data_IF_025945183981
#
_entry.id   IF_025945183981
#
_cell.length_a   1.000
_cell.length_b   1.000
_cell.length_c   1.000
_cell.angle_alpha   90.00
_cell.angle_beta   90.00
_cell.angle_gamma   90.00
#
_symmetry.space_group_name_H-M   'P 1'
#
loop_
_entity.id
_entity.type
_entity.pdbx_description
1 polymer ?
#
# COMPACT_ATOMS: atom_id res chain seq x y z
N UNK A 1 44.20 -16.89 47.73
CA UNK A 1 43.11 -18.08 47.39
C UNK A 1 42.12 -17.04 46.97
N UNK A 2 41.46 -16.94 46.47
CA UNK A 2 40.49 -16.30 45.36
C UNK A 2 39.15 -15.89 46.52
N UNK A 3 38.74 -15.22 46.80
CA UNK A 3 37.91 -14.79 48.03
C UNK A 3 36.32 -15.01 47.06
N UNK A 4 35.37 -15.22 47.69
CA UNK A 4 34.31 -15.72 47.10
C UNK A 4 33.40 -14.24 46.40
N UNK A 5 33.89 -13.19 46.97
CA UNK A 5 34.09 -11.58 46.30
C UNK A 5 34.81 -12.22 44.64
N UNK A 6 35.86 -12.51 44.83
CA UNK A 6 36.59 -12.26 43.47
C UNK A 6 35.54 -13.33 42.43
N UNK A 7 35.08 -14.24 42.67
CA UNK A 7 34.17 -15.25 42.33
C UNK A 7 32.86 -14.40 41.66
N UNK A 8 32.70 -13.50 42.44
CA UNK A 8 31.32 -12.78 42.05
C UNK A 8 31.63 -11.71 41.03
N UNK A 9 32.40 -11.13 41.41
CA UNK A 9 32.96 -9.95 40.31
C UNK A 9 33.22 -10.87 38.70
N UNK A 10 33.76 -12.10 38.98
CA UNK A 10 34.15 -12.22 37.63
C UNK A 10 33.47 -12.90 36.98
N UNK A 11 32.05 -13.41 37.39
CA UNK A 11 31.02 -14.03 37.15
C UNK A 11 30.57 -13.16 35.55
N UNK A 12 31.26 -12.85 34.98
CA UNK A 12 30.95 -12.49 33.46
C UNK A 12 29.66 -13.11 32.81
N UNK A 13 29.12 -12.17 32.44
CA UNK A 13 27.72 -12.38 31.27
C UNK A 13 28.42 -13.35 30.64
N UNK A 14 27.97 -14.20 30.25
CA UNK A 14 28.29 -15.07 29.23
C UNK A 14 28.12 -14.88 27.68
N UNK A 15 28.80 -14.38 27.21
CA UNK A 15 28.66 -13.74 25.69
C UNK A 15 28.68 -14.95 24.93
N UNK A 16 28.68 -16.18 25.17
CA UNK A 16 28.56 -17.09 24.25
C UNK A 16 27.13 -17.61 23.86
N UNK A 17 26.76 -17.22 22.58
CA UNK A 17 26.05 -17.78 22.21
C UNK A 17 25.84 -19.22 21.69
N UNK A 18 24.75 -19.75 22.30
CA UNK A 18 24.93 -21.02 22.69
C UNK A 18 24.06 -21.72 20.98
N UNK A 19 24.36 -22.47 20.22
CA UNK A 19 24.14 -23.35 18.71
C UNK A 19 21.98 -22.97 19.35
N UNK A 20 21.86 -23.48 20.33
CA UNK A 20 20.45 -23.33 20.53
C UNK A 20 19.71 -22.47 20.64
N UNK A 21 20.23 -21.02 20.85
CA UNK A 21 20.42 -19.27 20.16
C UNK A 21 20.03 -19.36 19.39
N UNK A 22 20.50 -19.49 18.16
CA UNK A 22 20.46 -19.37 17.22
C UNK A 22 19.15 -19.97 16.45
N UNK A 23 18.75 -21.13 17.05
CA UNK A 23 17.68 -22.02 16.74
C UNK A 23 16.28 -21.10 16.98
N UNK A 24 16.05 -20.49 17.95
CA UNK A 24 15.07 -19.52 18.46
C UNK A 24 14.78 -17.91 18.27
N UNK A 25 15.83 -17.53 18.07
CA UNK A 25 16.39 -15.89 18.08
C UNK A 25 16.22 -15.56 16.81
N UNK A 26 17.25 -16.56 15.66
CA UNK A 26 17.21 -15.97 14.40
C UNK A 26 16.35 -15.76 13.42
N UNK A 27 15.30 -16.96 13.76
CA UNK A 27 14.12 -16.63 12.56
C UNK A 27 13.33 -15.56 12.91
N UNK A 28 13.11 -15.24 14.15
CA UNK A 28 12.28 -14.32 14.34
C UNK A 28 12.66 -12.73 13.80
N UNK A 29 14.26 -12.53 14.25
CA UNK A 29 14.61 -11.05 13.44
C UNK A 29 14.63 -11.44 12.12
N UNK A 30 14.67 -12.27 11.55
CA UNK A 30 14.74 -12.66 9.97
C UNK A 30 13.26 -12.16 9.47
N UNK A 31 12.42 -12.68 10.53
CA UNK A 31 11.30 -12.21 9.55
C UNK A 31 10.38 -10.94 9.77
N UNK A 32 10.97 -10.25 11.23
CA UNK A 32 11.07 -8.81 11.69
C UNK A 32 11.24 -8.18 10.87
N UNK A 33 12.50 -8.31 10.37
CA UNK A 33 13.47 -7.39 9.12
C UNK A 33 12.63 -7.53 7.54
N UNK A 34 12.02 -8.76 7.31
CA UNK A 34 11.07 -8.69 6.01
C UNK A 34 9.84 -7.99 6.05
N UNK A 35 9.19 -8.29 7.28
CA UNK A 35 8.33 -7.54 7.43
C UNK A 35 8.23 -6.06 7.25
N UNK A 36 9.27 -5.76 8.17
CA UNK A 36 9.74 -3.88 8.41
C UNK A 36 10.01 -3.28 6.96
N UNK A 37 10.70 -4.64 6.17
CA UNK A 37 11.03 -4.01 4.83
C UNK A 37 10.25 -3.97 3.86
N UNK A 38 9.00 -4.95 3.75
CA UNK A 38 7.67 -4.59 2.87
C UNK A 38 6.74 -3.64 3.65
N UNK A 39 6.39 -3.41 4.86
CA UNK A 39 5.67 -2.09 5.02
C UNK A 39 6.52 -0.95 4.57
N UNK A 40 7.94 -0.65 4.70
CA UNK A 40 8.49 0.56 4.54
C UNK A 40 8.28 0.31 2.92
N UNK A 41 8.50 -0.10 1.96
CA UNK A 41 8.28 -0.53 1.11
C UNK A 41 6.57 -0.42 -0.07
N UNK A 42 5.99 -0.59 1.36
CA UNK A 42 4.36 -0.17 1.04
C UNK A 42 3.61 1.18 1.01
N UNK A 43 4.68 2.48 2.17
CA UNK A 43 4.45 3.58 2.11
C UNK A 43 5.03 4.28 1.15
N UNK A 44 6.20 3.91 0.67
CA UNK A 44 6.68 4.78 -0.22
C UNK A 44 6.55 4.42 -1.81
N UNK A 45 6.53 3.12 -2.05
CA UNK A 45 6.63 2.08 -3.58
C UNK A 45 5.24 2.09 -3.90
N UNK A 46 4.01 2.46 -3.29
CA UNK A 46 2.88 1.85 -3.69
C UNK A 46 1.84 3.29 -3.23
N UNK A 47 0.94 3.43 -4.23
CA UNK A 47 0.03 4.49 -4.23
C UNK A 47 -0.93 3.87 -3.53
N UNK A 48 -0.67 3.89 -1.53
CA UNK A 48 -1.32 2.97 -1.14
C UNK A 48 -2.87 4.02 -1.05
N UNK A 49 -3.33 5.20 -1.94
CA UNK A 49 -4.45 5.43 -1.56
C UNK A 49 -5.45 5.26 -3.28
N UNK A 50 -6.73 4.78 -3.39
CA UNK A 50 -7.21 4.89 -4.64
C UNK A 50 -7.27 6.15 -5.13
N UNK A 51 -7.10 6.21 -6.22
CA UNK A 51 -6.80 7.32 -7.09
C UNK A 51 -8.37 8.05 -7.27
N UNK A 52 -8.74 9.06 -6.55
CA UNK A 52 -9.63 10.11 -6.03
C UNK A 52 -10.23 10.02 -7.16
N UNK A 53 -11.90 10.30 -7.41
CA UNK A 53 -12.75 10.28 -8.69
C UNK A 53 -12.21 11.96 -8.40
N UNK A 54 -12.17 12.66 -9.80
CA UNK A 54 -12.18 13.82 -10.10
C UNK A 54 -13.70 14.09 -9.89
N UNK A 55 -13.75 15.95 -9.25
CA UNK A 55 -13.95 16.00 -8.71
C UNK A 55 -14.36 17.62 -9.89
N UNK A 56 -15.65 17.81 -9.85
CA UNK A 56 -16.39 19.12 -10.72
C UNK A 56 -16.86 18.89 -11.87
N UNK A 57 -17.03 19.90 -13.32
CA UNK A 57 -17.32 19.63 -14.38
C UNK A 57 -16.76 18.65 -15.54
N UNK A 58 -17.09 17.36 -15.78
CA UNK A 58 -16.32 16.68 -16.50
C UNK A 58 -15.38 17.53 -17.43
N UNK A 59 -15.93 18.54 -18.28
CA UNK A 59 -15.34 19.01 -19.24
C UNK A 59 -14.07 19.73 -18.71
N UNK A 60 -13.73 19.83 -17.16
CA UNK A 60 -12.58 20.35 -17.34
C UNK A 60 -11.67 19.23 -16.78
N UNK A 61 -12.08 18.04 -17.08
CA UNK A 61 -11.16 17.17 -16.64
C UNK A 61 -10.00 16.78 -17.60
N UNK A 62 -8.36 16.55 -17.10
CA UNK A 62 -7.11 15.82 -17.96
C UNK A 62 -7.73 14.27 -18.53
N UNK A 63 -7.03 13.86 -19.53
CA UNK A 63 -7.43 12.48 -19.87
C UNK A 63 -7.48 11.67 -18.76
N UNK A 64 -6.01 11.94 -17.99
CA UNK A 64 -5.98 10.41 -17.08
C UNK A 64 -7.11 10.12 -15.74
N UNK A 65 -7.92 11.51 -15.34
CA UNK A 65 -8.97 12.03 -14.65
C UNK A 65 -10.04 11.36 -15.35
N UNK A 66 -10.10 11.27 -16.95
CA UNK A 66 -11.60 10.95 -17.49
C UNK A 66 -11.29 9.16 -17.67
N UNK A 67 -9.77 8.53 -17.64
CA UNK A 67 -9.54 7.13 -17.15
C UNK A 67 -9.78 6.61 -16.13
N UNK A 68 -8.88 7.34 -15.34
CA UNK A 68 -9.80 7.08 -13.76
C UNK A 68 -11.13 6.91 -13.24
N UNK A 69 -11.76 8.04 -13.88
CA UNK A 69 -13.11 7.96 -13.40
C UNK A 69 -14.26 6.73 -13.93
N UNK A 70 -13.78 6.27 -15.04
CA UNK A 70 -14.08 5.11 -15.68
C UNK A 70 -13.75 3.69 -15.86
N UNK A 71 -12.54 3.80 -15.09
CA UNK A 71 -11.93 2.59 -14.23
C UNK A 71 -12.63 2.37 -13.34
N UNK A 72 -12.55 3.22 -12.52
CA UNK A 72 -13.10 2.97 -10.95
C UNK A 72 -14.79 2.56 -11.35
N UNK A 73 -15.23 2.84 -12.60
CA UNK A 73 -16.86 2.63 -12.56
C UNK A 73 -16.70 1.08 -13.29
N UNK A 74 -15.46 0.19 -13.83
CA UNK A 74 -15.46 -0.74 -14.37
C UNK A 74 -16.16 -0.62 -16.00
N UNK A 75 -15.98 0.78 -16.21
CA UNK A 75 -16.27 1.18 -17.57
C UNK A 75 -15.44 0.50 -18.78
N UNK A 76 -13.88 0.18 -18.44
CA UNK A 76 -13.05 -0.51 -19.40
C UNK A 76 -12.61 0.78 -20.67
N UNK A 77 -12.24 2.01 -20.40
CA UNK A 77 -11.90 2.87 -21.63
C UNK A 77 -10.90 2.06 -22.70
N UNK A 78 -10.90 2.37 -23.59
CA UNK A 78 -9.72 2.01 -25.01
C UNK A 78 -8.95 2.82 -24.63
N UNK A 79 -7.96 1.99 -24.36
CA UNK A 79 -6.17 2.93 -24.57
C UNK A 79 -5.68 3.87 -25.54
N UNK A 80 -6.62 3.79 -26.24
CA UNK A 80 -6.57 4.07 -27.83
C UNK A 80 -7.79 5.24 -28.11
N UNK A 81 -8.53 5.46 -26.83
CA UNK A 81 -9.54 6.07 -27.09
C UNK A 81 -9.43 8.23 -26.19
N UNK A 82 -9.35 8.99 -27.89
CA UNK A 82 -9.27 10.47 -27.43
C UNK A 82 -10.14 10.77 -26.05
N UNK A 83 -9.37 11.71 -25.79
CA UNK A 83 -9.84 12.66 -24.26
C UNK A 83 -11.61 13.05 -24.95
N UNK A 84 -11.94 13.50 -25.98
CA UNK A 84 -13.20 13.69 -26.37
C UNK A 84 -14.23 12.35 -26.23
N UNK A 85 -14.14 11.57 -26.80
CA UNK A 85 -14.14 10.10 -26.68
C UNK A 85 -15.03 10.11 -24.86
N UNK A 86 -13.78 9.61 -24.90
CA UNK A 86 -13.63 9.38 -22.90
C UNK A 86 -14.71 10.41 -22.25
N UNK A 87 -14.78 12.01 -22.94
CA UNK A 87 -15.72 12.52 -21.77
C UNK A 87 -17.38 12.59 -22.90
N UNK A 88 -17.57 12.00 -23.54
CA UNK A 88 -19.18 11.97 -24.43
C UNK A 88 -19.38 10.52 -23.87
N UNK A 89 -18.20 9.83 -23.40
CA UNK A 89 -19.08 8.30 -22.71
C UNK A 89 -18.94 8.55 -21.56
N UNK A 90 -18.28 9.25 -20.42
CA UNK A 90 -18.61 9.93 -18.92
C UNK A 90 -20.07 10.64 -19.05
N UNK A 91 -20.18 11.31 -19.51
CA UNK A 91 -21.50 12.23 -20.11
C UNK A 91 -22.76 11.52 -19.92
N UNK A 92 -22.68 10.36 -20.90
CA UNK A 92 -23.41 9.52 -21.26
C UNK A 92 -24.06 8.63 -19.95
N UNK A 93 -22.88 8.04 -19.58
CA UNK A 93 -23.28 7.21 -18.71
C UNK A 93 -23.47 8.46 -16.87
N UNK A 94 -23.23 9.43 -16.81
CA UNK A 94 -23.98 10.47 -15.31
C UNK A 94 -25.30 10.93 -15.75
N UNK A 95 -25.57 10.80 -17.34
CA UNK A 95 -27.02 10.74 -17.57
C UNK A 95 -28.01 9.95 -17.17
N UNK A 96 -27.27 8.54 -17.42
CA UNK A 96 -27.95 7.32 -17.04
C UNK A 96 -28.11 7.01 -15.46
N UNK A 97 -27.21 7.28 -15.10
CA UNK A 97 -27.32 7.37 -13.33
C UNK A 97 -28.20 8.46 -13.06
N UNK A 98 -28.10 9.70 -13.52
CA UNK A 98 -29.22 10.33 -12.61
C UNK A 98 -31.29 10.37 -13.06
N UNK A 99 -31.05 9.63 -14.16
CA UNK A 99 -32.76 9.21 -14.83
C UNK A 99 -32.95 7.67 -13.96
N UNK A 100 -32.03 7.24 -13.55
CA UNK A 100 -32.26 6.20 -12.64
C UNK A 100 -32.56 6.55 -11.08
N UNK A 101 -32.00 7.63 -10.43
CA UNK A 101 -32.28 8.16 -9.25
C UNK A 101 -33.68 9.04 -9.17
N UNK A 102 -34.40 9.46 -10.41
CA UNK A 102 -35.40 10.20 -10.42
C UNK A 102 -36.52 9.17 -10.50
N UNK A 103 -36.56 7.96 -11.32
CA UNK A 103 -37.22 7.24 -11.51
C UNK A 103 -37.68 6.44 -10.10
N UNK A 104 -37.35 6.50 -8.85
CA UNK A 104 -37.18 5.56 -7.53
C UNK A 104 -37.80 6.85 -6.54
#
# INVERSE_FOLDING_TARGET
MPTPLDRATNQRVSNSWTPWDYIVIGPFFVFAAVVTGVAAWSIWGQDMFPSRDPTGDPDTWTHDQCVTWLNNRNLHPSALATTAELLERIKANMRVARERTAGQ
#
